data_IF_762218190338
#
_entry.id   IF_762218190338
#
_cell.length_a   1.000
_cell.length_b   1.000
_cell.length_c   1.000
_cell.angle_alpha   90.00
_cell.angle_beta   90.00
_cell.angle_gamma   90.00
#
_symmetry.space_group_name_H-M   'P 1'
#
loop_
_entity.id
_entity.type
_entity.pdbx_description
1 polymer ?
#
# COMPACT_ATOMS: atom_id res chain seq x y z
N UNK A 1 12.11 -9.48 8.70
CA UNK A 1 12.46 -11.26 8.50
C UNK A 1 11.08 -12.31 8.02
N UNK A 2 9.98 -11.37 7.51
CA UNK A 2 9.30 -12.77 6.40
C UNK A 2 9.76 -12.56 5.22
N UNK A 3 10.71 -11.70 4.52
CA UNK A 3 10.89 -11.62 2.89
C UNK A 3 11.93 -13.34 2.91
N UNK A 4 12.33 -13.64 3.92
CA UNK A 4 12.72 -15.46 3.73
C UNK A 4 12.24 -16.49 3.73
N UNK A 5 10.93 -16.59 4.45
CA UNK A 5 9.97 -17.32 5.49
C UNK A 5 9.91 -18.19 3.72
N UNK A 6 9.06 -18.04 2.87
CA UNK A 6 8.94 -19.00 1.72
C UNK A 6 10.18 -19.66 1.10
N UNK A 7 11.02 -18.84 1.21
CA UNK A 7 12.71 -19.70 0.79
C UNK A 7 13.20 -20.77 1.91
N UNK A 8 12.66 -20.90 3.04
CA UNK A 8 13.23 -21.92 4.37
C UNK A 8 12.10 -22.73 3.93
N UNK A 9 10.68 -22.86 3.80
CA UNK A 9 9.90 -23.80 3.76
C UNK A 9 9.92 -24.36 2.68
N UNK A 10 10.64 -23.91 1.20
CA UNK A 10 11.05 -24.71 0.46
C UNK A 10 12.40 -25.69 0.36
N UNK A 11 13.31 -24.84 1.19
CA UNK A 11 14.12 -25.71 1.61
C UNK A 11 14.34 -27.00 2.34
N UNK A 12 13.63 -26.25 3.40
CA UNK A 12 13.39 -27.32 4.95
C UNK A 12 12.27 -28.27 4.47
N UNK A 13 11.06 -27.70 4.21
CA UNK A 13 9.85 -29.14 4.27
C UNK A 13 10.24 -30.59 3.15
N UNK A 14 10.94 -30.34 2.07
CA UNK A 14 11.26 -32.00 1.14
C UNK A 14 12.69 -32.55 1.77
N UNK A 15 13.17 -31.90 2.85
CA UNK A 15 13.83 -32.48 3.94
C UNK A 15 13.75 -33.54 4.69
N UNK A 16 12.47 -32.66 5.52
CA UNK A 16 11.72 -33.13 6.57
C UNK A 16 10.86 -34.70 6.05
N UNK A 17 10.14 -33.94 4.69
CA UNK A 17 8.99 -34.87 4.43
C UNK A 17 9.25 -35.56 2.95
N UNK A 18 10.19 -36.43 2.87
CA UNK A 18 11.10 -37.04 1.95
C UNK A 18 9.73 -38.51 1.02
N UNK A 19 9.53 -37.90 -0.01
CA UNK A 19 9.01 -38.89 -0.82
C UNK A 19 6.75 -39.03 -0.42
N UNK A 20 6.69 -37.61 0.08
CA UNK A 20 5.51 -37.36 0.52
C UNK A 20 4.92 -35.96 -0.41
N UNK A 21 3.64 -36.09 -1.05
CA UNK A 21 2.91 -35.03 -1.48
C UNK A 21 2.73 -33.84 -0.16
N UNK A 22 2.71 -32.63 -0.41
CA UNK A 22 2.42 -31.68 1.03
C UNK A 22 2.32 -30.34 0.67
N UNK A 23 0.94 -30.47 1.01
CA UNK A 23 -0.02 -29.63 0.76
C UNK A 23 0.34 -28.31 2.42
N UNK A 24 0.79 -27.50 2.10
CA UNK A 24 1.14 -26.08 2.86
C UNK A 24 0.00 -24.75 3.04
N UNK A 25 -0.93 -24.69 3.95
CA UNK A 25 -1.75 -23.85 4.55
C UNK A 25 -1.16 -22.60 5.23
N UNK A 26 -1.32 -21.29 5.03
CA UNK A 26 -0.85 -20.39 5.81
C UNK A 26 -1.98 -19.41 5.83
N UNK A 27 -2.52 -18.67 7.34
CA UNK A 27 -2.80 -17.64 7.23
C UNK A 27 -2.24 -16.43 8.16
N UNK A 28 -2.40 -15.44 7.40
CA UNK A 28 -1.51 -14.16 7.92
C UNK A 28 -2.82 -13.14 7.54
N UNK A 29 -2.14 -12.30 8.43
CA UNK A 29 -2.87 -11.15 8.54
C UNK A 29 -1.83 -9.53 7.60
N UNK A 30 -0.88 -10.31 7.11
CA UNK A 30 0.20 -9.69 6.87
C UNK A 30 0.48 -9.61 5.17
N UNK A 31 0.26 -8.11 4.40
CA UNK A 31 0.20 -8.50 2.59
C UNK A 31 1.44 -8.61 2.08
N UNK A 32 2.18 -8.10 2.97
CA UNK A 32 3.96 -8.47 2.34
C UNK A 32 4.26 -9.79 1.97
N UNK A 33 3.54 -10.75 2.69
CA UNK A 33 3.72 -12.19 2.05
C UNK A 33 3.37 -12.19 1.09
N UNK A 34 2.37 -11.73 0.37
CA UNK A 34 1.58 -11.88 -0.88
C UNK A 34 2.35 -11.62 -1.80
N UNK A 35 3.63 -11.24 -2.18
CA UNK A 35 4.33 -10.45 -3.02
C UNK A 35 5.39 -11.91 -3.80
N UNK A 36 5.23 -12.89 -3.26
CA UNK A 36 6.05 -14.42 -3.44
C UNK A 36 4.81 -15.44 -3.89
N UNK A 37 3.63 -14.72 -3.57
CA UNK A 37 2.91 -16.17 -3.59
C UNK A 37 1.64 -16.10 -5.11
N UNK A 38 1.95 -16.75 -6.22
CA UNK A 38 0.61 -16.71 -6.95
C UNK A 38 -1.05 -16.02 -6.96
N UNK A 39 -1.57 -14.96 -7.19
CA UNK A 39 -2.72 -14.76 -6.83
C UNK A 39 -3.54 -16.01 -7.01
N UNK A 40 -3.32 -17.03 -7.90
CA UNK A 40 -4.42 -18.18 -7.62
C UNK A 40 -4.38 -19.06 -6.99
N UNK A 41 -3.09 -18.83 -6.02
CA UNK A 41 -3.11 -19.64 -4.71
C UNK A 41 -3.57 -19.08 -3.44
N UNK A 42 -4.12 -17.84 -3.49
CA UNK A 42 -4.54 -16.98 -2.28
C UNK A 42 -6.01 -17.42 -2.06
N UNK A 43 -6.74 -17.54 -1.19
CA UNK A 43 -7.89 -17.53 -0.79
C UNK A 43 -7.84 -15.96 -0.14
N UNK A 44 -8.53 -15.14 -0.25
CA UNK A 44 -9.10 -13.81 0.59
C UNK A 44 -10.33 -14.12 1.26
N UNK A 45 -10.26 -13.85 2.52
CA UNK A 45 -11.61 -13.74 3.81
C UNK A 45 -12.17 -12.42 3.30
N UNK A 46 -13.13 -11.86 3.15
CA UNK A 46 -14.11 -10.85 3.79
C UNK A 46 -15.13 -10.81 4.60
N UNK A 47 -15.23 -9.78 5.17
CA UNK A 47 -16.73 -9.52 6.34
C UNK A 47 -17.76 -8.58 5.60
N UNK A 48 -18.31 -9.38 5.36
CA UNK A 48 -19.77 -8.35 4.65
C UNK A 48 -20.03 -7.66 5.66
N UNK A 49 -21.02 -6.57 5.20
CA UNK A 49 -21.61 -5.60 6.26
C UNK A 49 -22.93 -6.07 7.56
N UNK A 50 -22.96 -7.15 6.71
CA UNK A 50 -24.12 -7.94 7.75
C UNK A 50 -23.49 -9.16 8.91
N UNK A 51 -22.39 -8.79 8.90
CA UNK A 51 -20.86 -9.30 10.02
C UNK A 51 -20.40 -10.94 9.70
N UNK A 52 -21.47 -11.25 8.36
CA UNK A 52 -20.94 -12.74 7.71
C UNK A 52 -19.23 -12.60 7.00
N UNK A 53 -18.65 -13.90 7.13
CA UNK A 53 -17.37 -13.79 6.63
C UNK A 53 -17.13 -14.93 5.10
N UNK A 54 -17.34 -14.07 4.05
CA UNK A 54 -17.23 -14.63 2.83
C UNK A 54 -16.14 -14.81 2.25
N UNK A 55 -16.01 -15.70 1.00
CA UNK A 55 -14.74 -16.15 0.13
C UNK A 55 -14.31 -14.73 -1.02
N UNK A 56 -14.25 -13.99 -0.91
CA UNK A 56 -13.62 -13.00 -2.46
C UNK A 56 -13.42 -14.08 -3.64
N UNK A 57 -14.41 -14.37 -3.98
CA UNK A 57 -14.60 -14.99 -5.80
C UNK A 57 -13.44 -14.57 -6.95
N UNK A 58 -12.75 -15.25 -7.85
CA UNK A 58 -11.81 -14.79 -8.71
C UNK A 58 -11.90 -13.94 -9.55
N UNK A 59 -13.55 -13.72 -9.95
CA UNK A 59 -13.84 -12.30 -10.61
C UNK A 59 -14.07 -11.28 -9.93
N UNK A 60 -14.52 -11.02 -8.86
CA UNK A 60 -14.89 -10.01 -7.38
C UNK A 60 -13.79 -8.98 -7.75
N UNK A 61 -14.24 -7.83 -8.09
CA UNK A 61 -13.89 -6.19 -7.96
C UNK A 61 -12.85 -5.90 -6.87
N UNK A 62 -13.42 -6.14 -5.61
CA UNK A 62 -12.74 -6.20 -4.53
C UNK A 62 -11.14 -7.41 -4.02
N UNK A 63 -10.76 -8.49 -4.97
CA UNK A 63 -10.05 -8.90 -5.08
C UNK A 63 -8.77 -8.47 -5.49
N UNK A 64 -8.00 -8.28 -4.82
CA UNK A 64 -6.68 -7.80 -5.19
C UNK A 64 -5.90 -8.32 -6.80
N UNK A 65 -5.49 -7.65 -7.55
CA UNK A 65 -5.34 -8.44 -8.80
C UNK A 65 -3.63 -8.73 -8.97
N UNK A 66 -3.18 -8.15 -8.49
CA UNK A 66 -1.40 -8.04 -8.21
C UNK A 66 -0.89 -8.84 -7.17
N UNK A 67 -0.17 -9.46 -7.42
CA UNK A 67 0.59 -10.64 -6.31
C UNK A 67 1.75 -10.54 -6.31
N UNK A 68 1.85 -12.08 -7.13
CA UNK A 68 3.39 -12.24 -7.67
C UNK A 68 4.25 -10.85 -7.87
N UNK A 69 5.24 -10.78 -7.68
CA UNK A 69 6.22 -10.19 -8.11
C UNK A 69 5.83 -8.37 -8.42
N UNK A 70 4.57 -8.28 -7.95
CA UNK A 70 3.98 -6.48 -8.33
C UNK A 70 5.15 -6.16 -6.67
N UNK A 71 5.16 -4.66 -7.90
CA UNK A 71 5.46 -3.76 -6.76
C UNK A 71 4.37 -3.71 -5.36
N UNK A 72 5.76 -3.57 -4.13
CA UNK A 72 5.07 -3.11 -3.03
C UNK A 72 3.81 -2.41 -2.83
N UNK A 73 4.20 -1.43 -3.13
CA UNK A 73 3.44 -0.21 -3.76
C UNK A 73 2.01 -0.37 -4.13
N UNK A 74 2.11 -1.32 -5.42
CA UNK A 74 0.72 -2.24 -5.69
C UNK A 74 0.19 -3.01 -5.28
N UNK A 75 0.61 -4.01 -4.75
CA UNK A 75 0.03 -4.72 -3.74
C UNK A 75 -0.85 -4.05 -2.38
N UNK A 76 0.38 -2.83 -1.78
CA UNK A 76 -0.17 -2.00 -0.68
C UNK A 76 -1.55 -1.45 -1.45
N UNK A 77 -1.39 -1.10 -2.34
CA UNK A 77 -2.93 -0.13 -2.75
C UNK A 77 -4.35 -1.11 -2.75
N UNK A 78 -3.87 -1.91 -3.53
CA UNK A 78 -4.84 -3.29 -3.77
C UNK A 78 -5.65 -3.46 -2.25
N UNK A 79 -4.42 -3.95 -1.42
CA UNK A 79 -5.08 -4.57 -0.10
C UNK A 79 -5.13 -3.29 1.24
N UNK A 80 -4.45 -2.23 1.44
CA UNK A 80 -4.99 -1.25 1.99
C UNK A 80 -6.67 -0.30 1.74
N UNK A 81 -6.70 -0.35 0.61
CA UNK A 81 -7.97 0.11 -0.29
C UNK A 81 -9.35 -0.83 0.00
N UNK A 82 -9.26 -2.19 0.39
CA UNK A 82 -10.05 -2.98 0.47
C UNK A 82 -10.86 -2.28 1.50
N UNK A 83 -12.52 -2.56 1.46
CA UNK A 83 -13.53 -1.85 2.15
C UNK A 83 -13.65 -2.25 3.60
N UNK A 84 -12.59 -3.05 4.02
CA UNK A 84 -12.65 -3.19 5.24
C UNK A 84 -11.15 -3.72 5.85
N UNK A 85 -10.17 -3.00 5.34
CA UNK A 85 -8.68 -2.97 5.68
C UNK A 85 -7.48 -2.50 6.78
N UNK A 86 -6.80 -2.24 6.56
CA UNK A 86 -5.16 -1.68 7.51
C UNK A 86 -5.80 -0.31 7.87
N UNK A 87 -6.30 0.42 7.43
CA UNK A 87 -6.42 1.59 7.49
C UNK A 87 -8.28 2.39 8.03
N UNK A 88 -7.80 3.16 9.20
CA UNK A 88 -9.49 3.40 9.55
C UNK A 88 -10.14 4.14 8.75
N UNK A 89 -11.65 4.03 8.73
CA UNK A 89 -12.34 4.85 7.67
C UNK A 89 -11.95 6.04 7.54
N UNK A 90 -11.76 7.03 8.96
CA UNK A 90 -11.16 8.33 9.04
C UNK A 90 -10.10 9.01 7.94
N UNK A 91 -8.92 7.95 7.92
CA UNK A 91 -7.74 8.33 7.24
C UNK A 91 -8.06 7.51 5.76
N UNK A 92 -8.77 6.97 5.76
CA UNK A 92 -9.32 6.61 4.29
C UNK A 92 -9.58 7.64 3.51
N UNK A 93 -11.30 7.80 4.42
CA UNK A 93 -12.10 9.43 3.89
C UNK A 93 -10.75 10.40 3.36
N UNK A 94 -9.77 10.89 4.46
CA UNK A 94 -8.75 11.93 4.36
C UNK A 94 -7.90 11.94 2.46
N UNK A 95 -7.43 10.84 2.74
CA UNK A 95 -6.48 10.10 1.83
C UNK A 95 -7.35 10.13 0.15
N UNK A 96 -8.55 9.35 0.28
CA UNK A 96 -9.41 9.74 -0.95
C UNK A 96 -9.76 10.93 -1.21
N UNK A 97 -10.03 11.74 -0.26
CA UNK A 97 -10.60 13.21 -1.04
C UNK A 97 -9.07 13.89 -0.89
N UNK A 98 -7.78 13.33 -0.44
CA UNK A 98 -6.99 14.33 -1.31
C UNK A 98 -6.67 13.43 -2.88
N UNK A 99 -6.56 12.43 -3.03
CA UNK A 99 -6.60 12.16 -4.16
C UNK A 99 -7.63 12.66 -5.36
N UNK A 100 -8.92 12.59 -4.90
CA UNK A 100 -9.65 13.14 -5.80
C UNK A 100 -9.31 14.56 -5.93
N UNK A 101 -8.78 15.38 -4.92
CA UNK A 101 -8.76 16.78 -5.32
C UNK A 101 -7.76 17.11 -6.16
N UNK A 102 -6.68 16.23 -5.68
CA UNK A 102 -5.56 16.31 -6.86
C UNK A 102 -5.81 15.63 -8.26
N UNK A 103 -6.38 14.83 -8.68
CA UNK A 103 -6.93 14.32 -10.01
C UNK A 103 -7.94 15.24 -10.74
N UNK A 104 -8.61 16.07 -10.03
CA UNK A 104 -9.83 16.95 -10.14
C UNK A 104 -8.68 18.04 -11.05
N UNK A 105 -7.67 18.45 -10.12
CA UNK A 105 -7.29 19.86 -10.37
C UNK A 105 -6.18 19.28 -11.53
N UNK A 106 -5.41 18.27 -11.77
CA UNK A 106 -4.38 18.00 -12.67
C UNK A 106 -5.58 18.15 -14.10
N UNK A 107 -6.90 18.06 -14.31
CA UNK A 107 -7.72 18.16 -15.34
C UNK A 107 -8.05 18.91 -15.48
N UNK A 108 -8.10 20.16 -14.36
CA UNK A 108 -8.54 21.33 -14.83
C UNK A 108 -7.29 22.53 -15.37
N UNK A 109 -7.35 22.70 -16.45
CA UNK A 109 -6.56 23.97 -17.27
C UNK A 109 -7.09 25.55 -16.88
N UNK A 110 -7.89 25.80 -16.05
CA UNK A 110 -8.17 27.25 -15.42
C UNK A 110 -8.45 27.22 -13.75
N UNK A 111 -7.33 27.59 -12.77
CA UNK A 111 -7.48 27.24 -11.68
C UNK A 111 -7.65 28.83 -10.90
N UNK A 112 -8.82 28.61 -9.75
CA UNK A 112 -8.71 29.98 -9.52
C UNK A 112 -7.29 30.01 -8.42
N UNK A 113 -6.50 30.75 -8.35
CA UNK A 113 -4.96 31.13 -7.60
C UNK A 113 -5.26 30.95 -5.90
N UNK A 114 -6.26 31.77 -5.67
CA UNK A 114 -5.87 31.88 -4.04
C UNK A 114 -7.03 30.95 -3.15
N UNK A 115 -7.98 30.07 -4.33
CA UNK A 115 -8.73 28.96 -3.49
C UNK A 115 -7.37 27.92 -4.03
N UNK A 116 -6.92 27.51 -4.87
CA UNK A 116 -6.19 26.27 -5.37
C UNK A 116 -4.76 26.07 -3.90
N UNK A 117 -4.33 27.25 -3.96
CA UNK A 117 -2.88 27.50 -2.86
C UNK A 117 -3.49 27.30 -1.75
N UNK A 118 -4.37 27.26 -1.06
CA UNK A 118 -4.91 27.32 0.20
C UNK A 118 -5.77 25.81 0.09
N UNK A 119 -6.37 25.27 -0.76
CA UNK A 119 -6.25 23.75 -0.57
C UNK A 119 -5.37 22.90 -1.07
N UNK A 120 -4.09 23.24 -1.85
CA UNK A 120 -2.94 22.41 -1.86
C UNK A 120 -2.36 22.65 -0.20
N UNK A 121 -2.37 23.57 0.05
CA UNK A 121 -1.17 23.53 1.69
C UNK A 121 -1.76 22.67 2.75
N UNK A 122 -3.57 22.69 2.38
CA UNK A 122 -3.82 21.82 3.51
C UNK A 122 -3.90 20.16 2.90
N UNK A 123 -3.76 20.20 1.73
CA UNK A 123 -3.44 18.61 1.31
C UNK A 123 -1.91 17.93 1.65
N UNK A 124 -1.01 19.22 1.44
CA UNK A 124 0.29 18.86 1.69
C UNK A 124 0.04 18.69 3.55
N UNK A 125 -0.51 18.99 4.26
CA UNK A 125 -0.25 18.60 5.65
C UNK A 125 -1.02 17.04 5.73
N UNK A 126 -2.03 17.47 4.82
CA UNK A 126 -2.71 15.75 5.00
C UNK A 126 -1.84 14.71 4.87
N UNK A 127 -1.02 15.05 3.72
CA UNK A 127 -0.11 13.80 3.19
C UNK A 127 1.14 14.27 4.21
N UNK A 128 1.62 15.22 5.01
CA UNK A 128 2.82 14.82 5.77
C UNK A 128 2.51 14.31 7.13
N UNK A 129 1.14 13.84 7.53
CA UNK A 129 0.49 13.62 9.12
C UNK A 129 0.29 12.04 8.64
N UNK A 130 0.56 11.52 7.08
CA UNK A 130 0.45 9.98 7.30
C UNK A 130 1.85 9.42 7.26
N UNK A 131 1.78 7.93 8.46
CA UNK A 131 2.80 7.25 8.94
C UNK A 131 3.48 6.66 8.13
N UNK A 132 2.48 6.18 6.71
CA UNK A 132 2.92 5.06 5.86
C UNK A 132 3.97 5.93 4.77
N UNK A 133 5.15 5.62 5.12
CA UNK A 133 6.13 6.08 4.07
C UNK A 133 5.70 5.99 2.12
N UNK A 134 4.99 4.63 2.16
CA UNK A 134 5.26 4.43 0.46
C UNK A 134 3.61 5.51 -0.02
N UNK A 135 2.41 5.40 1.07
CA UNK A 135 1.49 5.78 0.78
C UNK A 135 2.06 7.64 0.30
N UNK A 136 2.39 7.94 1.29
CA UNK A 136 3.02 9.53 1.70
C UNK A 136 4.27 9.73 0.47
N UNK A 137 4.96 9.31 -0.22
CA UNK A 137 5.87 9.40 -1.04
C UNK A 137 4.68 9.24 -2.48
N UNK A 138 4.12 8.25 -2.92
CA UNK A 138 3.06 8.62 -3.97
C UNK A 138 2.58 9.77 -4.08
N UNK A 139 1.51 9.80 -3.02
CA UNK A 139 1.03 11.44 -2.78
C UNK A 139 1.93 12.77 -2.64
N UNK A 140 2.73 12.64 -2.11
CA UNK A 140 4.08 13.91 -2.55
C UNK A 140 4.42 13.99 -3.94
N UNK A 141 4.40 12.83 -4.48
CA UNK A 141 4.86 12.58 -6.19
C UNK A 141 3.60 13.12 -7.04
N UNK A 142 2.24 12.83 -6.79
CA UNK A 142 1.23 13.71 -7.58
C UNK A 142 0.91 15.22 -7.32
N UNK A 143 1.09 15.30 -6.37
CA UNK A 143 1.49 16.99 -5.62
C UNK A 143 2.29 17.82 -6.87
N UNK A 144 3.29 17.32 -7.30
CA UNK A 144 4.79 17.64 -7.80
C UNK A 144 4.26 17.93 -9.14
N UNK A 145 3.41 16.87 -10.03
CA UNK A 145 2.78 17.17 -11.24
C UNK A 145 1.71 18.20 -10.93
N UNK A 146 1.78 18.29 -9.92
CA UNK A 146 0.19 19.90 -10.10
C UNK A 146 0.70 21.23 -9.74
N UNK A 147 2.17 20.85 -9.05
CA UNK A 147 2.95 22.54 -8.66
C UNK A 147 4.23 22.44 -9.86
N UNK A 148 4.49 21.97 -11.04
CA UNK A 148 5.27 21.94 -11.79
C UNK A 148 6.75 21.54 -10.99
N UNK A 149 6.65 21.54 -9.98
CA UNK A 149 8.07 21.56 -9.03
C UNK A 149 8.16 20.18 -7.83
N UNK A 150 9.30 20.30 -7.27
CA UNK A 150 9.45 18.33 -7.25
C UNK A 150 9.89 18.85 -5.69
N UNK A 151 9.58 19.95 -5.33
CA UNK A 151 9.90 20.68 -3.49
C UNK A 151 9.86 19.92 -2.49
N UNK A 152 8.06 19.81 -2.67
CA UNK A 152 7.78 18.88 -1.67
C UNK A 152 7.60 17.43 -1.64
N UNK A 153 7.93 16.50 -2.72
CA UNK A 153 8.32 15.43 -2.77
C UNK A 153 9.79 15.17 -2.07
N UNK A 154 10.55 16.06 -2.82
CA UNK A 154 11.92 16.25 -2.79
C UNK A 154 12.55 16.19 -1.08
N UNK A 155 11.74 16.74 0.03
CA UNK A 155 11.51 17.16 1.34
C UNK A 155 11.03 16.00 1.93
N UNK A 156 10.03 15.44 1.28
CA UNK A 156 9.71 13.68 1.99
C UNK A 156 10.55 13.19 2.03
N UNK A 157 11.13 13.16 0.58
CA UNK A 157 12.14 11.60 0.43
C UNK A 157 13.35 11.74 1.23
N UNK A 158 13.98 12.97 1.61
CA UNK A 158 14.40 13.35 2.24
C UNK A 158 14.85 13.20 3.80
N UNK A 159 13.12 13.64 4.02
CA UNK A 159 12.89 12.94 5.84
C UNK A 159 12.59 11.55 5.70
N UNK A 160 12.67 10.96 4.94
CA UNK A 160 12.63 9.48 4.74
C UNK A 160 14.02 8.53 4.96
N UNK A 161 14.51 9.46 4.00
CA UNK A 161 16.01 9.08 3.88
C UNK A 161 16.91 8.92 5.15
N UNK A 162 16.46 10.22 5.83
CA UNK A 162 17.74 10.59 7.41
C UNK A 162 16.93 9.69 8.33
N UNK A 163 15.36 9.60 8.34
CA UNK A 163 15.29 8.47 9.39
C UNK A 163 15.60 7.29 8.95
N UNK A 164 15.14 6.58 7.87
CA UNK A 164 16.54 5.14 7.47
C UNK A 164 17.52 5.05 7.70
N UNK A 165 18.29 6.16 7.21
CA UNK A 165 19.97 6.36 7.54
C UNK A 165 19.95 6.52 9.11
N UNK A 166 19.55 6.93 10.26
CA UNK A 166 19.33 7.04 11.56
C UNK A 166 19.04 5.83 11.89
N UNK A 167 18.07 4.64 11.60
CA UNK A 167 17.77 3.31 11.88
C UNK A 167 18.91 2.46 11.44
N UNK A 168 19.24 2.79 10.23
CA UNK A 168 20.73 1.73 9.86
C UNK A 168 21.98 1.95 11.42
N UNK A 169 22.20 3.37 11.57
CA UNK A 169 23.36 3.52 12.17
C UNK A 169 22.98 3.03 13.75
N UNK A 170 22.10 2.88 14.55
CA UNK A 170 21.36 2.21 15.59
C UNK A 170 21.95 0.77 15.33
N UNK A 171 21.94 0.44 14.46
CA UNK A 171 21.95 -1.31 13.96
C UNK A 171 23.29 -1.54 13.95
N UNK A 172 24.59 -0.72 13.84
CA UNK A 172 25.95 -1.07 14.11
C UNK A 172 26.28 -0.59 15.25
#
# INVERSE_FOLDING_TARGET
MEKRYINIIQQVIPFIFKGKNIQIIITTHDPLTLSDIPNNNIVYLYKTTDGKTELLDQISKQRPTKTFGANISDLLADSFFVNDGLIGDFAKEKIEKTIEWINNNIELKSRNRDSFSRELEYHKKVISIIDEPVVKIKLSEMISELEDSNDFQRQILNDEIRFLTEKRDKLQ
#
